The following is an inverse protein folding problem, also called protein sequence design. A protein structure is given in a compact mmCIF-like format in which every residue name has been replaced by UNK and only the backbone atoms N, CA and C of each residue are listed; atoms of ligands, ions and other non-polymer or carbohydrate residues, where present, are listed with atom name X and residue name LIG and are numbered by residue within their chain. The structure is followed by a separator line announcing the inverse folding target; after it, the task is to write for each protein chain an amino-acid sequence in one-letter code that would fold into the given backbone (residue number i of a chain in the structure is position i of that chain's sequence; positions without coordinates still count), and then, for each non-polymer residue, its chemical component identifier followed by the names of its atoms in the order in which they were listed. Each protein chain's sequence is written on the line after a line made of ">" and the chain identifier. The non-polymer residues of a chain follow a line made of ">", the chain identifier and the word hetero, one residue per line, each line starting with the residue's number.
data_IF_573792120413
#
_entry.id   IF_573792120413
#
_cell.length_a   1.000
_cell.length_b   1.000
_cell.length_c   1.000
_cell.angle_alpha   90.00
_cell.angle_beta   90.00
_cell.angle_gamma   90.00
#
_symmetry.space_group_name_H-M   'P 1'
#
loop_
_entity.id
_entity.type
_entity.pdbx_description
1 polymer ?
#
# COMPACT_ATOMS: atom_id res chain seq x y z
N UNK A 1 -9.39 -1.46 -11.33
CA UNK A 1 -7.84 -1.62 -11.11
C UNK A 1 -7.40 -2.89 -10.98
N UNK A 2 -6.98 -3.77 -11.57
CA UNK A 2 -6.23 -4.82 -11.47
C UNK A 2 -5.55 -5.53 -9.79
N UNK A 3 -5.46 -6.26 -9.24
CA UNK A 3 -4.96 -6.61 -8.07
C UNK A 3 -3.47 -6.46 -8.43
N UNK A 4 -2.79 -7.65 -9.57
CA UNK A 4 -1.78 -7.52 -10.27
C UNK A 4 -1.06 -6.13 -10.76
N UNK A 5 -1.72 -5.10 -10.97
CA UNK A 5 -0.76 -3.92 -11.29
C UNK A 5 -0.38 -2.65 -10.04
N UNK A 6 -1.04 -3.40 -8.94
CA UNK A 6 -0.87 -2.76 -7.57
C UNK A 6 0.79 -2.57 -7.28
N UNK A 7 1.42 -3.50 -7.74
CA UNK A 7 3.19 -3.96 -7.34
C UNK A 7 4.32 -2.83 -7.84
N UNK A 8 3.66 -2.15 -9.16
CA UNK A 8 4.17 -1.09 -9.65
C UNK A 8 4.14 -0.16 -9.20
N UNK A 9 3.14 0.60 -8.05
CA UNK A 9 3.25 1.47 -7.84
C UNK A 9 4.02 1.52 -6.38
N UNK A 10 4.09 2.84 -6.05
CA UNK A 10 4.93 3.05 -5.02
C UNK A 10 4.31 3.26 -3.80
N UNK A 11 5.24 2.86 -2.40
CA UNK A 11 3.76 2.92 -1.16
C UNK A 11 3.72 4.76 -0.76
N UNK A 12 4.25 5.41 -1.29
CA UNK A 12 3.47 7.06 -0.93
C UNK A 12 2.04 6.99 -2.17
N UNK A 13 1.94 6.66 -3.58
CA UNK A 13 0.72 6.75 -4.66
C UNK A 13 0.18 6.03 -3.41
N UNK A 14 0.18 4.79 -3.50
CA UNK A 14 -0.67 3.66 -3.08
C UNK A 14 -1.28 4.20 -1.67
N UNK A 15 -0.54 4.74 -0.78
CA UNK A 15 -1.41 5.62 0.88
C UNK A 15 -1.91 6.55 0.12
N UNK A 16 -1.90 7.73 -0.95
CA UNK A 16 -2.40 8.56 -1.49
C UNK A 16 -3.61 8.05 -2.19
N UNK A 17 -3.70 7.17 -2.90
CA UNK A 17 -4.76 6.35 -3.57
C UNK A 17 -5.75 5.70 -2.47
N UNK A 18 -5.42 5.17 -1.13
CA UNK A 18 -6.17 4.65 0.10
C UNK A 18 -6.73 5.86 0.77
N UNK A 19 -6.19 7.00 0.98
CA UNK A 19 -6.67 7.99 1.29
C UNK A 19 -7.61 8.83 1.33
N UNK A 20 -7.58 9.50 -0.26
CA UNK A 20 -8.61 9.71 -1.13
C UNK A 20 -9.82 9.24 -1.14
N UNK A 21 -10.00 7.74 -1.56
CA UNK A 21 -11.27 7.20 -1.49
C UNK A 21 -12.28 7.36 0.07
N UNK A 22 -11.31 7.45 1.13
CA UNK A 22 -12.08 7.22 2.52
C UNK A 22 -12.36 8.33 2.63
N UNK A 23 -11.85 9.83 2.31
CA UNK A 23 -12.42 11.02 2.35
C UNK A 23 -13.72 11.40 1.31
N UNK A 24 -13.74 10.59 0.05
CA UNK A 24 -14.78 10.95 -1.04
C UNK A 24 -16.14 9.67 -0.37
N UNK A 25 -16.39 8.83 0.23
CA UNK A 25 -17.27 8.02 0.53
C UNK A 25 -18.14 8.28 1.16
N UNK A 26 -17.81 9.44 1.38
CA UNK A 26 -18.74 9.91 2.43
C UNK A 26 -19.61 11.11 1.63
N UNK A 27 -19.37 11.40 0.35
CA UNK A 27 -20.18 13.01 0.40
C UNK A 27 -20.32 13.40 -1.60
N UNK A 28 -19.45 12.77 -2.57
CA UNK A 28 -19.15 12.94 -3.86
C UNK A 28 -19.85 11.93 -4.94
N UNK A 29 -20.41 12.47 -6.22
CA UNK A 29 -20.94 11.63 -7.28
C UNK A 29 -19.81 11.33 -7.67
N UNK A 30 -19.73 10.38 -8.73
CA UNK A 30 -18.51 9.71 -9.69
C UNK A 30 -18.62 10.80 -10.63
N UNK A 31 -17.05 11.40 -11.14
CA UNK A 31 -17.09 12.10 -11.78
C UNK A 31 -15.14 11.70 -12.20
N UNK A 32 -14.97 10.81 -12.71
CA UNK A 32 -13.20 10.66 -13.00
C UNK A 32 -12.94 10.87 -14.28
N UNK A 33 -13.82 11.23 -15.51
CA UNK A 33 -13.63 11.30 -16.98
C UNK A 33 -14.39 12.00 -17.40
N UNK A 34 -14.50 12.27 -19.00
CA UNK A 34 -15.80 12.71 -19.54
C UNK A 34 -16.65 11.75 -19.82
N UNK A 35 -16.49 11.04 -19.44
CA UNK A 35 -17.15 9.52 -20.20
C UNK A 35 -18.42 9.35 -18.66
N UNK A 36 -18.11 9.65 -17.76
CA UNK A 36 -18.51 8.96 -16.28
C UNK A 36 -19.22 10.03 -15.71
N UNK A 37 -20.33 10.44 -16.32
CA UNK A 37 -21.24 11.12 -15.97
C UNK A 37 -21.65 11.36 -13.88
N UNK A 38 -21.43 12.58 -13.54
CA UNK A 38 -21.56 13.13 -12.59
C UNK A 38 -22.79 12.34 -11.33
N UNK A 39 -22.35 11.17 -11.48
CA UNK A 39 -23.74 10.17 -10.71
C UNK A 39 -23.22 10.24 -9.04
N UNK A 40 -24.48 9.76 -8.47
CA UNK A 40 -24.03 9.35 -6.77
C UNK A 40 -24.21 7.83 -7.14
N UNK A 41 -23.09 7.67 -6.03
CA UNK A 41 -22.58 5.99 -5.16
C UNK A 41 -23.23 5.30 -5.53
N UNK A 42 -23.48 4.27 -6.05
CA UNK A 42 -24.21 3.01 -5.79
C UNK A 42 -23.27 2.24 -5.63
N UNK A 43 -24.57 1.41 -4.49
CA UNK A 43 -23.87 0.19 -3.33
C UNK A 43 -22.89 -0.59 -4.06
N UNK A 44 -22.87 -1.17 -5.42
CA UNK A 44 -21.97 -1.27 -6.22
C UNK A 44 -20.37 -0.98 -6.00
N UNK A 45 -20.46 0.45 -6.85
CA UNK A 45 -19.45 1.36 -6.37
C UNK A 45 -18.91 1.53 -4.68
N UNK A 46 -19.80 1.96 -4.02
CA UNK A 46 -19.17 1.31 -2.92
C UNK A 46 -18.46 0.09 -2.28
N UNK A 47 -19.23 -0.88 -2.70
CA UNK A 47 -18.36 -2.44 -2.52
C UNK A 47 -17.33 -2.64 -2.84
N UNK A 48 -16.99 -1.74 -4.54
CA UNK A 48 -15.55 -2.02 -5.19
C UNK A 48 -14.70 -1.17 -4.54
N UNK A 49 -14.90 -0.10 -4.31
CA UNK A 49 -13.92 1.05 -3.70
C UNK A 49 -13.65 0.12 -2.15
N UNK A 50 -14.25 -0.12 -1.35
CA UNK A 50 -13.96 -1.10 0.10
C UNK A 50 -13.35 -2.06 -0.37
N UNK A 51 -13.46 -3.13 -1.60
CA UNK A 51 -12.51 -4.00 -2.24
C UNK A 51 -10.75 -3.50 -2.81
N UNK A 52 -10.72 -2.15 -3.30
CA UNK A 52 -9.51 -1.66 -3.74
C UNK A 52 -8.84 -1.13 -2.75
N UNK A 53 -9.41 -0.96 -1.63
CA UNK A 53 -8.66 -0.28 0.00
C UNK A 53 -8.08 -1.47 0.24
N UNK A 54 -8.59 -2.68 0.75
CA UNK A 54 -8.23 -3.91 0.98
C UNK A 54 -7.31 -4.25 0.53
N UNK A 55 -7.34 -4.39 -0.50
CA UNK A 55 -6.26 -4.73 -1.61
C UNK A 55 -5.02 -3.98 -1.37
N UNK A 56 -5.12 -2.28 -1.50
CA UNK A 56 -3.95 -1.76 -0.97
C UNK A 56 -3.42 -2.04 0.16
N UNK A 57 -4.18 -2.80 1.38
CA UNK A 57 -3.97 -2.43 2.80
C UNK A 57 -3.11 -3.55 2.56
N UNK A 58 -3.41 -5.19 1.88
CA UNK A 58 -2.76 -6.47 1.90
C UNK A 58 -1.44 -5.86 1.24
N UNK A 59 -1.10 -5.04 -0.06
CA UNK A 59 -0.12 -5.17 -0.54
C UNK A 59 1.17 -4.60 0.52
N UNK A 60 0.65 -3.13 0.69
CA UNK A 60 1.42 -2.31 2.08
C UNK A 60 1.90 -2.98 3.30
N UNK A 61 0.65 -4.09 3.66
CA UNK A 61 1.36 -5.17 4.56
C UNK A 61 2.64 -5.97 4.18
N UNK A 62 2.44 -6.58 2.95
CA UNK A 62 3.02 -7.27 2.24
C UNK A 62 4.46 -6.58 2.60
N UNK A 63 4.26 -5.73 1.84
CA UNK A 63 6.07 -4.71 1.70
C UNK A 63 6.84 -4.08 3.38
N UNK A 64 5.58 -4.14 4.15
CA UNK A 64 6.67 -3.77 5.63
C UNK A 64 6.86 -4.75 6.41
N UNK A 65 6.18 -6.23 5.80
CA UNK A 65 6.72 -7.40 6.13
C UNK A 65 8.52 -7.78 6.18
N UNK A 66 8.30 -7.41 4.50
CA UNK A 66 9.91 -7.46 3.76
C UNK A 66 10.56 -6.96 4.10
N UNK A 67 10.15 -5.17 4.51
CA UNK A 67 11.20 -4.30 4.50
C UNK A 67 11.65 -5.24 6.42
N UNK A 68 10.84 -5.35 7.30
CA UNK A 68 11.15 -5.68 8.17
C UNK A 68 12.37 -6.50 8.61
N UNK A 69 11.68 -8.08 7.61
CA UNK A 69 13.00 -8.47 7.17
C UNK A 69 14.05 -8.37 7.15
N UNK A 70 14.26 -7.68 6.14
CA UNK A 70 15.42 -7.12 5.27
C UNK A 70 16.17 -6.11 6.44
N UNK A 71 16.04 -5.38 7.23
CA UNK A 71 16.28 -4.58 8.47
C UNK A 71 16.81 -5.66 9.67
N UNK A 72 15.80 -7.21 10.05
CA UNK A 72 16.03 -7.88 10.94
C UNK A 72 17.69 -8.81 10.37
N UNK A 73 17.26 -9.10 8.87
CA UNK A 73 18.80 -9.52 8.61
C UNK A 73 19.80 -8.44 8.28
N UNK A 74 19.99 -7.69 7.96
CA UNK A 74 21.06 -6.61 7.79
C UNK A 74 21.05 -6.70 9.36
N UNK A 75 21.24 -6.05 10.30
CA UNK A 75 21.26 -5.83 11.69
C UNK A 75 22.03 -7.13 12.49
N UNK A 76 21.44 -8.25 11.85
CA UNK A 76 21.71 -9.72 11.93
C UNK A 76 23.44 -9.89 11.67
N UNK A 77 24.00 -9.33 10.27
CA UNK A 77 25.07 -9.30 9.36
C UNK A 77 26.07 -8.49 10.20
N UNK A 78 25.39 -6.94 10.35
CA UNK A 78 26.24 -6.19 11.18
C UNK A 78 26.64 -6.95 12.59
N UNK A 79 25.83 -7.26 13.60
CA UNK A 79 26.46 -7.98 14.89
C UNK A 79 27.31 -9.02 14.32
N UNK A 80 27.25 -9.82 13.50
CA UNK A 80 28.06 -11.06 13.27
C UNK A 80 29.29 -10.48 12.62
N UNK A 81 29.80 -9.18 11.50
CA UNK A 81 30.79 -8.75 11.47
C UNK A 81 31.38 -7.93 12.63
N UNK A 82 30.97 -7.51 13.84
CA UNK A 82 31.40 -6.67 14.65
C UNK A 82 31.97 -7.87 15.88
N UNK A 83 31.22 -8.94 15.91
CA UNK A 83 31.86 -10.31 16.93
C UNK A 83 32.96 -10.87 16.32
N UNK A 84 33.52 -10.65 15.01
CA UNK A 84 34.57 -11.32 14.05
C UNK A 84 35.62 -10.35 14.28
N UNK A 85 35.34 -9.11 14.02
CA UNK A 85 36.63 -7.64 14.92
C UNK A 85 36.91 -8.12 16.02
N UNK A 86 36.04 -8.04 17.02
CA UNK A 86 36.48 -7.93 18.41
C UNK A 86 37.14 -9.45 19.08
N UNK A 87 37.66 -10.31 17.92
CA UNK A 87 37.89 -11.38 18.13
C UNK A 87 39.27 -11.48 17.60
N UNK A 88 39.73 -10.72 16.63
CA UNK A 88 40.91 -10.27 16.20
C UNK A 88 42.26 -9.51 16.61
N UNK A 89 41.44 -8.54 17.65
CA UNK A 89 42.00 -7.85 18.61
C UNK A 89 42.39 -8.10 19.82
#
# INVERSE_FOLDING_TARGET
>A
MRADELHKFSDETLKTIRDKPHHRILDFCLGYNKEMSRRKWTAIDKRISKLMVKLIDKQMRGRRIIRNLEILVGTRELKMDYRMTIRTE
#
